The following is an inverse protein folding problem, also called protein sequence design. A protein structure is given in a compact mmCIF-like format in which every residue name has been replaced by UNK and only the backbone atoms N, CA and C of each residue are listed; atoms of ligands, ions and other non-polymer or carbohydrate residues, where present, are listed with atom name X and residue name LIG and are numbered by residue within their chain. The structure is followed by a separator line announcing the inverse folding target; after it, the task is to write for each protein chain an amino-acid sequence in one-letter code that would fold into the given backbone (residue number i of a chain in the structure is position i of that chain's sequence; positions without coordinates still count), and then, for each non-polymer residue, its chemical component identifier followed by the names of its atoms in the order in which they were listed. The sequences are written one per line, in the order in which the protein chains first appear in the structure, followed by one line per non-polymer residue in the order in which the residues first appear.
data_IF_483031183518
#
_entry.id   IF_483031183518
#
_cell.length_a   1.000
_cell.length_b   1.000
_cell.length_c   1.000
_cell.angle_alpha   90.00
_cell.angle_beta   90.00
_cell.angle_gamma   90.00
#
_symmetry.space_group_name_H-M   'P 1'
#
loop_
_entity.id
_entity.type
_entity.pdbx_description
1 polymer ?
#
# COMPACT_ATOMS: atom_id res chain seq x y z
N UNK A 1 31.27 17.07 -11.28
CA UNK A 1 29.61 17.99 -10.61
C UNK A 1 29.06 17.06 -10.31
N UNK A 2 28.66 15.49 -9.29
CA UNK A 2 28.11 15.13 -9.09
C UNK A 2 26.86 15.83 -8.13
N UNK A 3 25.75 15.75 -9.53
CA UNK A 3 25.18 16.66 -8.52
C UNK A 3 24.03 15.94 -7.93
N UNK A 4 23.95 16.45 -6.70
CA UNK A 4 23.62 15.60 -5.40
C UNK A 4 21.98 15.78 -5.39
N UNK A 5 21.25 15.57 -6.49
CA UNK A 5 19.88 15.87 -6.26
C UNK A 5 19.17 14.70 -5.00
N UNK A 6 19.50 14.86 -3.83
CA UNK A 6 18.63 14.18 -2.77
C UNK A 6 17.35 14.96 -2.87
N UNK A 7 16.30 13.89 -3.30
CA UNK A 7 15.05 14.03 -2.70
C UNK A 7 14.46 14.75 -1.81
N UNK A 8 13.60 16.06 -1.90
CA UNK A 8 13.48 16.28 -0.37
C UNK A 8 12.44 15.69 0.40
N UNK A 9 12.42 15.56 1.84
CA UNK A 9 11.55 15.06 2.51
C UNK A 9 10.38 15.20 1.99
N UNK A 10 9.61 16.52 1.69
CA UNK A 10 8.27 16.62 0.88
C UNK A 10 8.28 15.63 0.00
N UNK A 11 8.99 14.76 -0.47
CA UNK A 11 9.30 14.39 -2.19
C UNK A 11 9.04 12.93 -1.42
N UNK A 12 9.43 12.53 -0.55
CA UNK A 12 9.30 11.09 0.27
C UNK A 12 8.48 10.62 0.66
N UNK A 13 7.26 11.96 1.50
CA UNK A 13 6.16 12.07 2.26
C UNK A 13 4.99 10.62 2.03
N UNK A 14 4.98 10.42 0.31
CA UNK A 14 4.05 9.32 0.14
C UNK A 14 4.15 7.81 0.30
N UNK A 15 5.85 7.83 -0.04
CA UNK A 15 6.33 6.72 0.25
C UNK A 15 5.72 5.81 2.13
N UNK A 16 6.41 7.29 3.09
CA UNK A 16 5.98 7.02 4.37
C UNK A 16 4.74 7.00 5.20
N UNK A 17 3.67 7.52 4.14
CA UNK A 17 2.48 7.41 4.37
C UNK A 17 2.04 6.41 4.01
N UNK A 18 2.62 5.73 2.34
CA UNK A 18 2.05 4.06 2.23
C UNK A 18 2.30 3.46 2.89
N UNK A 19 3.24 3.31 4.02
CA UNK A 19 4.06 2.69 5.21
C UNK A 19 3.12 2.55 5.77
N UNK A 20 2.72 3.99 6.70
CA UNK A 20 2.18 3.96 7.84
C UNK A 20 0.78 3.23 7.50
N UNK A 21 0.14 3.64 6.48
CA UNK A 21 -1.39 2.84 6.23
C UNK A 21 -0.77 1.02 6.08
N UNK A 22 -0.09 0.96 5.25
CA UNK A 22 0.30 -0.50 4.65
C UNK A 22 0.24 -1.80 6.03
N UNK A 23 1.70 -0.68 6.69
CA UNK A 23 2.31 -1.94 8.20
C UNK A 23 0.55 -2.01 8.84
N UNK A 24 0.00 -1.49 9.64
CA UNK A 24 -1.15 -2.11 10.17
C UNK A 24 -2.29 -2.59 9.78
N UNK A 25 -2.44 -2.48 8.57
CA UNK A 25 -3.54 -3.61 7.51
C UNK A 25 -2.25 -4.88 7.42
N UNK A 26 -1.31 -5.33 7.60
CA UNK A 26 -0.76 -6.23 7.21
C UNK A 26 -0.57 -7.20 8.65
N UNK A 27 -0.73 -6.22 9.43
CA UNK A 27 -0.69 -6.80 10.90
C UNK A 27 -2.22 -7.34 11.42
N UNK A 28 -3.81 -6.71 10.77
CA UNK A 28 -4.30 -7.14 11.05
C UNK A 28 -4.37 -8.31 9.86
N UNK A 29 -4.36 -8.46 8.68
CA UNK A 29 -4.52 -9.80 7.98
C UNK A 29 -3.78 -10.76 8.79
N UNK A 30 -2.52 -10.69 8.98
CA UNK A 30 -2.12 -11.52 10.06
C UNK A 30 -2.63 -12.36 11.23
N UNK A 31 -3.63 -11.62 11.55
CA UNK A 31 -4.40 -11.67 12.99
C UNK A 31 -5.65 -12.21 12.80
N UNK A 32 -5.81 -13.47 13.29
CA UNK A 32 -7.19 -13.69 13.14
C UNK A 32 -8.39 -12.69 13.58
N UNK A 33 -8.04 -12.77 14.89
CA UNK A 33 -9.18 -11.80 15.62
C UNK A 33 -9.74 -10.09 15.10
N UNK A 34 -8.26 -9.63 14.57
CA UNK A 34 -8.35 -8.60 13.84
C UNK A 34 -9.00 -8.73 12.83
N UNK A 35 -8.70 -9.45 11.59
CA UNK A 35 -9.65 -9.46 10.48
C UNK A 35 -10.58 -10.01 10.30
N UNK A 36 -11.55 -10.47 11.29
CA UNK A 36 -12.37 -10.59 11.47
C UNK A 36 -13.59 -9.31 12.20
N UNK A 37 -12.70 -8.78 13.08
CA UNK A 37 -13.14 -7.37 13.85
C UNK A 37 -12.97 -6.42 13.44
N UNK A 38 -12.49 -5.83 12.33
CA UNK A 38 -11.95 -4.88 10.87
C UNK A 38 -12.64 -4.97 9.39
N UNK A 39 -12.38 -6.55 9.11
CA UNK A 39 -13.67 -6.78 7.80
C UNK A 39 -14.07 -8.14 8.23
N UNK A 40 -14.79 -8.45 8.94
CA UNK A 40 -16.01 -9.21 8.90
C UNK A 40 -15.21 -10.54 8.15
N UNK A 41 -13.93 -11.03 8.14
CA UNK A 41 -13.76 -12.38 7.63
C UNK A 41 -13.50 -13.23 8.59
N UNK A 42 -14.13 -14.44 8.43
CA UNK A 42 -14.18 -15.65 9.26
C UNK A 42 -13.09 -16.61 8.74
N UNK A 43 -11.87 -16.74 9.80
CA UNK A 43 -11.00 -17.28 9.66
C UNK A 43 -11.13 -18.97 10.58
N UNK A 44 -12.00 -19.61 9.30
CA UNK A 44 -12.18 -21.05 9.89
C UNK A 44 -11.71 -21.79 9.49
N UNK A 45 -10.70 -21.53 8.71
CA UNK A 45 -9.52 -23.20 8.09
C UNK A 45 -8.01 -22.45 8.39
N UNK A 46 -7.52 -23.42 8.64
CA UNK A 46 -6.07 -23.40 8.16
C UNK A 46 -5.70 -23.01 6.71
N UNK A 47 -6.54 -23.19 5.57
CA UNK A 47 -6.28 -22.69 4.31
C UNK A 47 -6.42 -21.01 4.32
N UNK A 48 -7.51 -20.76 4.90
CA UNK A 48 -7.60 -19.15 5.07
C UNK A 48 -6.76 -18.69 5.51
N UNK A 49 -6.41 -18.97 7.16
CA UNK A 49 -4.80 -18.51 7.81
C UNK A 49 -3.66 -18.46 7.17
N UNK A 50 -3.48 -19.71 6.09
CA UNK A 50 -1.92 -19.64 5.57
C UNK A 50 -2.04 -18.46 4.16
N UNK A 51 -3.38 -17.91 3.52
CA UNK A 51 -3.76 -17.02 2.53
C UNK A 51 -3.51 -15.90 3.18
N UNK A 52 -4.17 -15.54 4.21
CA UNK A 52 -4.44 -14.30 5.40
C UNK A 52 -2.47 -14.08 5.37
N UNK A 53 -1.83 -15.01 5.97
CA UNK A 53 -0.61 -14.68 6.54
C UNK A 53 0.49 -14.15 4.99
N UNK A 54 0.12 -15.19 3.81
CA UNK A 54 1.09 -14.68 2.85
C UNK A 54 0.56 -13.80 2.38
N UNK A 55 -0.69 -12.90 2.29
CA UNK A 55 -1.03 -11.39 2.12
C UNK A 55 -0.47 -10.43 3.09
N UNK A 56 -0.08 -10.85 4.69
CA UNK A 56 0.56 -10.36 5.08
C UNK A 56 2.26 -9.95 4.69
N UNK A 57 2.24 -11.21 4.79
CA UNK A 57 4.00 -10.69 4.23
C UNK A 57 4.33 -10.34 2.95
N UNK A 58 3.27 -10.14 1.75
CA UNK A 58 3.23 -9.41 0.46
C UNK A 58 2.95 -8.28 0.89
N UNK A 59 2.09 -7.55 1.84
CA UNK A 59 2.29 -6.11 2.32
C UNK A 59 3.48 -5.48 2.64
N UNK A 60 3.90 -6.47 4.18
CA UNK A 60 5.34 -6.30 4.17
C UNK A 60 6.23 -6.08 3.68
N UNK A 61 6.88 -7.00 2.91
CA UNK A 61 7.48 -7.10 1.36
C UNK A 61 7.53 -5.98 0.47
N UNK A 62 6.25 -5.02 0.31
CA UNK A 62 6.12 -3.81 0.14
C UNK A 62 6.55 -2.83 0.50
N UNK A 63 6.13 -2.91 1.91
CA UNK A 63 6.46 -1.67 2.57
C UNK A 63 8.27 -1.73 2.92
N UNK A 64 9.17 -2.72 3.03
CA UNK A 64 10.00 -3.00 2.68
C UNK A 64 11.02 -2.33 1.69
N UNK A 65 10.49 -2.43 0.51
CA UNK A 65 10.49 -1.54 -0.80
C UNK A 65 10.64 -0.24 -0.72
N UNK A 66 9.24 0.54 -0.11
CA UNK A 66 8.98 1.54 -0.19
C UNK A 66 10.18 2.49 1.27
N UNK A 67 10.33 1.34 2.29
CA UNK A 67 11.03 1.97 3.06
C UNK A 67 12.17 1.99 2.68
N UNK A 68 12.93 1.42 1.59
CA UNK A 68 14.26 1.18 0.91
C UNK A 68 14.40 2.81 -0.09
N UNK A 69 13.17 2.64 -0.63
CA UNK A 69 13.20 4.38 -1.73
C UNK A 69 13.14 5.32 -0.25
N UNK A 70 12.36 5.42 0.36
CA UNK A 70 12.28 6.92 1.37
C UNK A 70 14.06 6.69 1.97
N UNK A 71 14.41 5.80 2.35
CA UNK A 71 15.75 6.27 3.19
C UNK A 71 16.80 6.16 1.64
N UNK A 72 17.39 5.64 1.05
CA UNK A 72 18.17 5.89 -0.43
C UNK A 72 17.17 6.35 -1.46
N UNK A 73 17.34 7.76 -1.87
CA UNK A 73 17.41 8.17 -3.30
C UNK A 73 17.60 7.49 -4.70
N UNK A 74 18.55 6.95 -4.35
CA UNK A 74 18.90 5.68 -5.60
C UNK A 74 17.47 5.06 -5.89
N UNK A 75 17.12 4.30 -5.00
CA UNK A 75 15.81 3.57 -4.90
C UNK A 75 14.33 4.34 -4.94
N UNK A 76 14.22 5.43 -4.79
CA UNK A 76 13.09 6.13 -4.54
C UNK A 76 11.97 6.12 -5.71
N UNK A 77 12.65 6.15 -7.06
CA UNK A 77 11.87 6.34 -8.72
C UNK A 77 11.38 4.60 -8.49
N UNK A 78 11.75 3.56 -8.01
CA UNK A 78 11.42 2.21 -8.33
C UNK A 78 10.87 2.10 -7.11
N UNK A 79 10.80 2.43 -6.08
CA UNK A 79 9.84 2.62 -4.83
C UNK A 79 8.18 2.96 -5.00
N UNK A 80 8.99 4.45 -5.85
CA UNK A 80 7.54 5.22 -6.31
C UNK A 80 6.46 4.48 -7.19
N UNK A 81 7.28 3.56 -7.92
CA UNK A 81 6.59 3.37 -9.44
C UNK A 81 6.20 2.31 -8.86
N UNK A 82 6.49 1.27 -7.84
CA UNK A 82 5.45 -0.08 -7.31
C UNK A 82 4.58 0.44 -5.98
N UNK A 83 4.72 1.39 -5.37
CA UNK A 83 3.45 2.45 -4.72
C UNK A 83 2.72 2.91 -5.61
N UNK A 84 2.65 3.31 -6.74
CA UNK A 84 1.62 3.51 -7.61
C UNK A 84 1.10 2.40 -8.14
N UNK A 85 1.30 1.61 -8.49
CA UNK A 85 1.01 0.18 -9.02
C UNK A 85 0.25 -0.33 -8.05
N UNK A 86 0.68 -0.62 -7.02
CA UNK A 86 0.09 -1.59 -5.77
C UNK A 86 -1.07 -0.89 -5.23
N UNK A 87 -0.52 0.36 -5.12
CA UNK A 87 -2.11 1.17 -4.60
C UNK A 87 -3.37 1.43 -5.53
N UNK A 88 -2.85 1.63 -6.69
CA UNK A 88 -4.13 1.91 -7.61
C UNK A 88 -4.65 0.11 -8.24
N UNK A 89 -4.11 -0.97 -7.92
CA UNK A 89 -4.55 -2.13 -8.33
C UNK A 89 -5.20 -2.52 -7.55
N UNK A 90 -4.72 -2.04 -6.23
CA UNK A 90 -5.64 -2.59 -4.57
C UNK A 90 -7.23 -1.74 -5.35
N UNK A 91 -7.00 -0.54 -5.49
CA UNK A 91 -8.22 0.07 -5.21
C UNK A 91 -8.96 -0.77 -6.71
N UNK A 92 -8.55 -0.75 -7.66
CA UNK A 92 -9.24 -1.08 -8.61
C UNK A 92 -9.87 -2.64 -8.91
N UNK A 93 -8.80 -3.34 -7.96
CA UNK A 93 -10.08 -5.12 -7.45
C UNK A 93 -10.78 -4.79 -6.35
N UNK A 94 -10.55 -3.79 -5.47
CA UNK A 94 -11.89 -3.17 -4.73
C UNK A 94 -12.94 -2.58 -5.27
N UNK A 95 -13.07 -1.65 -6.21
CA UNK A 95 -13.60 -1.37 -7.31
C UNK A 95 -14.43 -2.37 -7.96
N UNK A 96 -13.87 -3.63 -8.51
CA UNK A 96 -14.48 -4.21 -9.52
C UNK A 96 -15.23 -5.33 -8.62
N UNK A 97 -14.52 -5.56 -6.97
CA UNK A 97 -15.79 -6.32 -6.29
C UNK A 97 -17.08 -5.75 -6.00
N UNK A 98 -16.38 -4.61 -5.82
CA UNK A 98 -17.83 -3.44 -5.45
C UNK A 98 -19.40 -3.21 -6.24
N UNK A 99 -18.50 -3.62 -7.43
CA UNK A 99 -19.35 -3.22 -9.00
C UNK A 99 -20.15 -4.91 -9.22
N UNK A 100 -19.35 -5.65 -8.85
CA UNK A 100 -19.82 -7.13 -9.03
C UNK A 100 -20.63 -7.69 -7.84
N UNK A 101 -20.06 -7.89 -6.65
CA UNK A 101 -20.54 -7.85 -4.92
C UNK A 101 -21.11 -7.24 -4.44
N UNK A 102 -20.67 -5.94 -4.87
CA UNK A 102 -21.97 -5.33 -3.68
C UNK A 102 -21.12 -4.25 -2.76
N UNK A 103 -21.72 -3.46 -1.75
CA UNK A 103 -20.50 -2.71 -1.22
C UNK A 103 -20.56 -3.25 0.16
N UNK A 104 -19.04 -4.07 0.34
CA UNK A 104 -18.41 -4.27 1.68
C UNK A 104 -18.00 -3.43 2.90
N UNK A 105 -18.40 -3.79 3.96
CA UNK A 105 -17.25 -3.57 5.22
C UNK A 105 -17.11 -2.11 5.01
N UNK A 106 -17.22 -1.40 5.76
CA UNK A 106 -16.90 -0.16 6.44
C UNK A 106 -15.12 0.24 6.04
N UNK A 107 -14.31 -0.71 6.12
CA UNK A 107 -13.13 -1.03 6.50
C UNK A 107 -12.33 -1.05 4.80
N UNK A 108 -13.15 -1.62 3.92
CA UNK A 108 -12.91 -1.81 3.17
C UNK A 108 -13.22 -0.58 1.62
N UNK A 109 -14.44 -0.09 2.09
CA UNK A 109 -14.18 1.77 1.26
C UNK A 109 -13.68 2.26 2.19
N UNK A 110 -12.98 2.70 3.32
CA UNK A 110 -12.07 3.70 3.73
C UNK A 110 -10.87 3.32 3.10
N UNK A 111 -10.55 2.01 3.14
CA UNK A 111 -9.18 1.94 2.06
C UNK A 111 -9.43 1.85 1.14
N UNK A 112 -10.13 1.84 -0.17
CA UNK A 112 -10.25 2.04 -1.75
C UNK A 112 -10.38 3.59 -1.49
N UNK A 113 -10.53 4.23 -0.94
CA UNK A 113 -10.32 5.51 -0.58
C UNK A 113 -8.81 6.24 -0.27
N UNK A 114 -8.21 5.60 0.85
CA UNK A 114 -6.63 5.92 0.76
C UNK A 114 -5.88 5.43 -0.12
N UNK A 115 -6.40 4.32 -0.60
CA UNK A 115 -5.30 3.75 -1.75
C UNK A 115 -5.62 4.73 -2.98
N UNK A 116 -6.70 4.92 -3.32
CA UNK A 116 -6.48 6.39 -4.70
C UNK A 116 -5.98 7.59 -4.44
N UNK A 117 -6.03 7.77 -3.13
CA UNK A 117 -5.51 9.24 -2.80
C UNK A 117 -3.55 8.93 -2.72
N UNK A 118 -3.28 8.07 -2.14
CA UNK A 118 -2.26 7.78 -2.44
C UNK A 118 -1.40 7.20 -3.35
N UNK A 119 -2.22 6.57 -4.09
CA UNK A 119 -1.50 6.26 -5.42
C UNK A 119 -1.66 7.78 -6.75
N UNK A 120 -2.85 8.29 -6.58
CA UNK A 120 -2.33 9.53 -7.56
C UNK A 120 -1.31 10.99 -6.51
N UNK A 121 -1.28 10.76 -4.96
CA UNK A 121 -0.32 11.58 -4.45
C UNK A 121 1.03 11.02 -5.15
N UNK A 122 1.29 9.91 -5.40
CA UNK A 122 2.59 9.15 -5.70
C UNK A 122 3.19 9.22 -7.49
N UNK A 123 1.78 9.47 -8.35
CA UNK A 123 1.60 10.03 -9.33
C UNK A 123 2.11 11.55 -9.50
N UNK A 124 1.80 12.56 -8.70
CA UNK A 124 2.21 13.39 -8.15
C UNK A 124 3.20 13.80 -8.52
N UNK A 125 3.84 13.10 -6.82
CA UNK A 125 5.70 13.25 -6.70
C UNK A 125 6.39 12.79 -7.76
N UNK A 126 6.01 11.86 -8.49
CA UNK A 126 7.25 11.32 -9.75
C UNK A 126 7.22 12.10 -10.54
N UNK A 127 6.19 13.08 -11.01
CA UNK A 127 6.21 13.95 -12.44
C UNK A 127 6.83 14.96 -11.19
N UNK A 128 6.78 15.67 -10.53
CA UNK A 128 7.67 16.34 -9.63
C UNK A 128 9.34 16.28 -9.60
N UNK A 129 9.42 15.24 -9.13
CA UNK A 129 10.46 15.23 -8.99
C UNK A 129 11.31 14.02 -9.64
N UNK A 130 11.02 13.79 -10.78
CA UNK A 130 11.74 12.59 -11.35
C UNK A 130 12.16 13.37 -12.72
N UNK A 131 12.76 14.57 -12.71
CA UNK A 131 14.22 14.96 -13.35
C UNK A 131 14.53 13.93 -14.10
N UNK A 132 14.91 13.83 -15.48
CA UNK A 132 15.78 13.10 -16.40
C UNK A 132 16.85 13.46 -16.32
#
# INVERSE_FOLDING_TARGET
MTNNNSIPFIGKLHLILSILALVPIAIVYGTKSLVTEFFEIEVNTIDTSNMLRAIMCLYLAVCFVLFLGAWKSKYWRRATQLNIVFMLSLAAGRALSMILDGIPTQGYIVSIIVEVVLGLYSIYQIRKYDIP
#
